data_IF_554195406854
#
_entry.id   IF_554195406854
#
_cell.length_a   1.000
_cell.length_b   1.000
_cell.length_c   1.000
_cell.angle_alpha   90.00
_cell.angle_beta   90.00
_cell.angle_gamma   90.00
#
_symmetry.space_group_name_H-M   'P 1'
#
loop_
_entity.id
_entity.type
_entity.pdbx_description
1 polymer ?
#
# COMPACT_ATOMS: atom_id res chain seq x y z
N UNK A 1 10.05 -0.07 -14.33
CA UNK A 1 10.20 0.82 -15.97
C UNK A 1 11.10 0.86 -16.97
N UNK A 2 11.90 -0.22 -16.75
CA UNK A 2 13.11 -0.09 -17.21
C UNK A 2 13.90 -1.42 -15.87
N UNK A 3 14.85 -2.44 -16.53
CA UNK A 3 15.66 -2.97 -15.95
C UNK A 3 17.13 -2.51 -15.13
N UNK A 4 16.78 -1.43 -14.15
CA UNK A 4 17.49 -1.04 -13.62
C UNK A 4 18.93 -0.84 -13.79
N UNK A 5 20.27 -0.34 -13.08
CA UNK A 5 21.78 -0.25 -13.61
C UNK A 5 22.19 -1.58 -13.51
N UNK A 6 21.52 -2.43 -13.40
CA UNK A 6 22.41 -4.20 -12.91
C UNK A 6 22.54 -4.62 -14.39
N UNK A 7 21.62 -4.53 -15.26
CA UNK A 7 21.31 -5.56 -16.23
C UNK A 7 22.61 -4.82 -17.61
N UNK A 8 23.55 -5.61 -17.57
CA UNK A 8 24.91 -5.45 -18.56
C UNK A 8 24.50 -5.16 -19.87
N UNK A 9 23.49 -5.68 -20.40
CA UNK A 9 23.28 -6.27 -21.60
C UNK A 9 22.28 -4.72 -22.22
N UNK A 10 21.53 -4.17 -21.69
CA UNK A 10 20.59 -3.12 -21.74
C UNK A 10 21.46 -1.48 -21.76
N UNK A 11 20.65 -1.05 -22.59
CA UNK A 11 20.96 0.94 -22.52
C UNK A 11 21.26 1.38 -21.33
N UNK A 12 22.21 2.09 -20.92
CA UNK A 12 21.66 3.12 -19.16
C UNK A 12 20.21 3.78 -19.01
N UNK A 13 19.49 3.43 -18.50
CA UNK A 13 18.41 4.12 -17.81
C UNK A 13 18.13 5.17 -18.42
N UNK A 14 17.50 5.88 -19.13
CA UNK A 14 16.79 7.35 -19.53
C UNK A 14 15.97 7.23 -19.25
N UNK A 15 15.22 8.86 -18.50
CA UNK A 15 14.04 9.44 -18.04
C UNK A 15 12.80 9.23 -18.93
N UNK A 16 13.44 9.35 -20.60
CA UNK A 16 12.20 9.43 -21.64
C UNK A 16 11.62 7.70 -21.72
N UNK A 17 12.63 6.66 -21.84
CA UNK A 17 11.93 5.32 -21.92
C UNK A 17 11.98 4.82 -20.94
N UNK A 18 11.95 5.24 -19.90
CA UNK A 18 10.85 4.87 -18.37
C UNK A 18 9.47 5.52 -18.72
N UNK A 19 9.05 6.93 -19.10
CA UNK A 19 8.10 7.97 -19.14
C UNK A 19 7.02 6.93 -20.42
N UNK A 20 7.91 6.71 -21.07
CA UNK A 20 6.92 5.81 -21.98
C UNK A 20 6.65 4.51 -21.81
N UNK A 21 7.58 3.99 -20.98
CA UNK A 21 6.91 2.35 -20.58
C UNK A 21 5.59 2.69 -19.53
N UNK A 22 6.16 3.48 -18.70
CA UNK A 22 4.99 4.04 -17.72
C UNK A 22 3.64 4.46 -18.61
N UNK A 23 3.45 5.57 -19.12
CA UNK A 23 2.67 5.80 -20.14
C UNK A 23 1.74 4.20 -20.75
N UNK A 24 2.47 3.56 -21.27
CA UNK A 24 1.83 2.09 -21.49
C UNK A 24 1.32 1.55 -20.69
N UNK A 25 2.12 1.53 -19.45
CA UNK A 25 1.93 0.39 -18.22
C UNK A 25 0.21 1.25 -17.79
N UNK A 26 0.12 2.50 -17.63
CA UNK A 26 -0.85 3.02 -16.80
C UNK A 26 -2.01 2.78 -17.58
N UNK A 27 -2.41 2.29 -18.96
CA UNK A 27 -3.61 2.16 -19.08
C UNK A 27 -3.94 0.66 -18.88
N UNK A 28 -2.72 -0.46 -19.17
CA UNK A 28 -3.11 -1.47 -18.51
C UNK A 28 -3.53 -1.89 -16.78
N UNK A 29 -2.88 -0.92 -16.32
CA UNK A 29 -2.88 -0.78 -14.78
C UNK A 29 -4.85 -0.31 -14.95
N UNK A 30 -4.66 1.01 -15.58
CA UNK A 30 -6.23 1.40 -15.26
C UNK A 30 -7.46 0.07 -15.70
N UNK A 31 -7.24 -0.92 -16.95
CA UNK A 31 -7.89 -2.14 -17.00
C UNK A 31 -8.32 -3.22 -16.15
N UNK A 32 -6.97 -3.12 -15.68
CA UNK A 32 -6.88 -4.29 -14.56
C UNK A 32 -7.75 -3.31 -13.06
N UNK A 33 -7.39 -2.48 -12.87
CA UNK A 33 -8.39 -1.78 -11.93
C UNK A 33 -9.82 -1.83 -11.94
N UNK A 34 -10.38 -1.57 -13.32
CA UNK A 34 -11.50 -1.60 -13.80
C UNK A 34 -12.62 -2.81 -13.65
N UNK A 35 -11.22 -4.00 -13.94
CA UNK A 35 -12.01 -5.31 -13.86
C UNK A 35 -11.42 -5.97 -12.63
N UNK A 36 -11.09 -5.54 -11.77
CA UNK A 36 -11.10 -6.37 -10.64
C UNK A 36 -11.87 -5.33 -9.55
N UNK A 37 -12.16 -4.08 -9.20
CA UNK A 37 -12.99 -3.24 -8.51
C UNK A 37 -14.65 -4.27 -8.16
N UNK A 38 -15.30 -4.25 -9.50
CA UNK A 38 -16.43 -5.02 -9.27
C UNK A 38 -16.62 -6.28 -8.58
N UNK A 39 -15.47 -7.03 -8.57
CA UNK A 39 -15.12 -8.52 -7.72
C UNK A 39 -14.58 -8.35 -6.42
N UNK A 40 -14.10 -7.04 -5.67
CA UNK A 40 -14.29 -7.30 -4.72
C UNK A 40 -15.07 -7.21 -3.73
N UNK A 41 -15.22 -8.77 -2.62
CA UNK A 41 -16.27 -8.37 -1.91
C UNK A 41 -16.33 -7.67 -1.21
N UNK A 42 -17.87 -7.15 -0.74
CA UNK A 42 -18.87 -6.69 0.13
C UNK A 42 -18.83 -6.72 1.14
N UNK A 43 -18.12 -5.89 2.42
CA UNK A 43 -17.99 -6.45 4.19
C UNK A 43 -16.63 -6.77 4.42
N UNK A 44 -16.52 -7.06 5.80
CA UNK A 44 -15.15 -6.90 6.64
C UNK A 44 -14.54 -8.15 6.10
N UNK A 45 -13.36 -7.28 5.11
CA UNK A 45 -12.05 -8.39 4.85
C UNK A 45 -11.42 -8.84 5.88
N UNK A 46 -10.97 -10.17 5.62
CA UNK A 46 -10.21 -11.15 6.73
C UNK A 46 -9.25 -10.65 7.35
N UNK A 47 -8.93 -9.50 6.91
CA UNK A 47 -7.76 -8.60 7.50
C UNK A 47 -8.31 -7.57 8.68
N UNK A 48 -9.57 -7.29 8.47
CA UNK A 48 -9.71 -6.20 9.21
C UNK A 48 -9.42 -6.00 10.80
N UNK A 49 -9.48 -6.99 11.52
CA UNK A 49 -8.65 -6.86 12.25
C UNK A 49 -7.31 -7.33 12.77
N UNK A 50 -6.60 -6.97 11.99
CA UNK A 50 -5.28 -7.42 11.77
C UNK A 50 -4.32 -6.97 12.90
N UNK A 51 -4.77 -5.78 13.52
CA UNK A 51 -4.16 -5.18 14.50
C UNK A 51 -4.39 -5.59 16.14
N UNK A 52 -5.38 -6.36 16.45
CA UNK A 52 -5.98 -6.66 17.54
C UNK A 52 -5.06 -7.34 18.23
N UNK A 53 -3.85 -8.33 18.07
CA UNK A 53 -2.83 -8.68 18.81
C UNK A 53 -1.16 -8.33 18.19
N UNK A 54 -1.42 -7.52 17.34
CA UNK A 54 -0.44 -7.33 17.36
C UNK A 54 0.32 -5.60 17.65
N UNK A 55 -0.37 -5.39 18.82
CA UNK A 55 0.18 -4.10 19.43
C UNK A 55 1.17 -4.47 21.14
N UNK A 56 1.71 -4.44 20.80
CA UNK A 56 2.11 -5.22 21.90
C UNK A 56 2.67 -3.73 23.18
N UNK A 57 2.40 -2.38 23.02
CA UNK A 57 2.67 -1.25 23.68
C UNK A 57 1.78 -1.42 25.02
N UNK A 58 1.99 -1.46 26.11
CA UNK A 58 1.18 -1.51 27.19
C UNK A 58 0.39 -0.35 27.29
N UNK A 59 -1.30 -0.48 27.24
CA UNK A 59 -1.83 1.11 27.07
C UNK A 59 -1.79 2.39 28.06
N UNK A 60 -1.24 1.08 29.43
CA UNK A 60 -1.16 2.76 30.35
C UNK A 60 0.32 3.41 30.22
N UNK A 61 0.99 3.08 28.95
CA UNK A 61 2.55 3.73 28.53
C UNK A 61 2.13 4.14 27.49
N UNK A 62 0.70 3.85 26.48
CA UNK A 62 0.82 4.86 25.44
C UNK A 62 0.11 6.00 26.06
N UNK A 63 0.87 7.63 25.49
CA UNK A 63 0.79 9.19 25.75
C UNK A 63 -0.54 9.23 24.84
N UNK A 64 -1.44 10.08 25.79
CA UNK A 64 -2.71 10.53 25.08
C UNK A 64 -2.46 11.32 23.67
N UNK A 65 -1.02 11.80 23.16
CA UNK A 65 -0.86 12.68 22.09
C UNK A 65 -0.43 11.35 21.03
N UNK A 66 0.20 10.32 21.36
CA UNK A 66 -0.41 9.75 20.52
C UNK A 66 -1.20 8.23 20.44
N UNK A 67 -2.33 8.78 21.18
CA UNK A 67 -3.42 8.03 21.16
C UNK A 67 -4.31 8.38 20.37
N UNK A 68 -3.97 10.19 20.18
CA UNK A 68 -4.48 11.18 19.37
C UNK A 68 -4.24 10.80 17.74
N UNK A 69 -2.82 10.75 17.80
CA UNK A 69 -2.07 10.70 16.22
C UNK A 69 -2.97 9.89 15.32
N UNK A 70 -3.34 8.38 16.39
CA UNK A 70 -3.14 6.74 15.67
C UNK A 70 -4.77 6.55 15.79
N UNK A 71 -5.35 7.26 16.32
CA UNK A 71 -6.33 6.91 17.08
C UNK A 71 -7.28 5.99 15.64
N UNK A 72 -7.81 6.96 14.54
CA UNK A 72 -8.03 6.14 12.87
C UNK A 72 -7.70 4.94 12.62
N UNK A 73 -6.60 3.62 12.92
CA UNK A 73 -5.68 2.76 12.82
C UNK A 73 -6.12 1.98 14.45
N UNK A 74 -5.61 2.37 15.74
CA UNK A 74 -5.70 2.02 17.01
C UNK A 74 -7.00 2.44 17.90
N UNK A 75 -7.71 2.98 17.64
CA UNK A 75 -8.24 3.29 18.90
C UNK A 75 -9.74 2.63 19.21
N UNK A 76 -9.79 1.61 18.10
CA UNK A 76 -11.41 0.52 18.47
C UNK A 76 -10.12 -0.35 19.16
N UNK A 77 -8.75 -0.71 19.41
CA UNK A 77 -8.01 -1.89 20.32
C UNK A 77 -7.79 -1.43 21.23
N UNK A 78 -7.38 0.21 21.60
CA UNK A 78 -7.43 1.30 23.04
C UNK A 78 -8.47 1.20 23.98
N UNK A 79 -9.52 1.28 23.40
CA UNK A 79 -10.92 1.09 24.52
C UNK A 79 -10.42 0.31 25.78
#
# INVERSE_FOLDING_TARGET
TDYDCWHESEEDVTVDAVLAILKQNVENAKRVIRATVPKIPHGPCPYHNALENAILTPRDAVSPQRLEELNLLIGKYMR
#
